data_IF_006066166466
#
_entry.id   IF_006066166466
#
_cell.length_a   1.000
_cell.length_b   1.000
_cell.length_c   1.000
_cell.angle_alpha   90.00
_cell.angle_beta   90.00
_cell.angle_gamma   90.00
#
_symmetry.space_group_name_H-M   'P 1'
#
loop_
_entity.id
_entity.type
_entity.pdbx_description
1 polymer ?
#
# COMPACT_ATOMS: atom_id res chain seq x y z
N UNK A 1 25.38 42.80 -14.82
CA UNK A 1 24.39 42.25 -14.47
C UNK A 1 24.22 41.51 -15.67
N UNK A 2 23.74 42.35 -16.73
CA UNK A 2 22.84 41.99 -18.04
C UNK A 2 23.81 40.17 -18.18
N UNK A 3 25.11 40.37 -18.61
CA UNK A 3 25.68 38.90 -18.71
C UNK A 3 25.55 38.25 -17.54
N UNK A 4 25.22 38.34 -16.51
CA UNK A 4 24.96 36.97 -15.56
C UNK A 4 23.66 36.43 -15.97
N UNK A 5 22.74 37.45 -15.91
CA UNK A 5 21.24 36.86 -15.98
C UNK A 5 20.89 36.12 -17.44
N UNK A 6 22.16 36.55 -18.47
CA UNK A 6 22.02 35.55 -19.57
C UNK A 6 22.65 34.40 -19.12
N UNK A 7 23.56 34.12 -18.74
CA UNK A 7 24.01 32.85 -17.90
C UNK A 7 23.02 31.90 -17.31
N UNK A 8 22.41 32.82 -16.20
CA UNK A 8 21.47 32.14 -15.28
C UNK A 8 20.21 31.31 -15.82
N UNK A 9 19.61 32.51 -17.48
CA UNK A 9 19.01 31.58 -18.17
C UNK A 9 19.17 30.65 -18.77
N UNK A 10 20.39 30.95 -19.51
CA UNK A 10 20.82 29.29 -20.14
C UNK A 10 21.08 28.18 -19.41
N UNK A 11 21.42 28.32 -17.98
CA UNK A 11 21.42 27.25 -16.99
C UNK A 11 20.17 26.50 -17.14
N UNK A 12 19.40 27.80 -16.56
CA UNK A 12 17.75 27.42 -16.03
C UNK A 12 17.79 26.36 -17.43
N UNK A 13 17.21 27.08 -18.75
CA UNK A 13 17.15 26.05 -20.06
C UNK A 13 17.71 25.08 -19.97
N UNK A 14 18.99 24.34 -19.72
CA UNK A 14 19.61 23.56 -19.87
C UNK A 14 18.85 22.17 -18.60
N UNK A 15 18.52 23.01 -17.47
CA UNK A 15 18.09 22.40 -15.86
C UNK A 15 16.42 21.68 -16.87
N UNK A 16 16.21 22.55 -17.40
CA UNK A 16 14.01 22.02 -17.99
C UNK A 16 14.69 21.17 -18.66
N UNK A 17 16.15 21.36 -19.78
CA UNK A 17 15.58 20.41 -21.03
C UNK A 17 16.47 18.68 -19.90
N UNK A 18 17.19 18.85 -19.34
CA UNK A 18 17.69 17.37 -18.20
C UNK A 18 16.43 17.13 -17.51
N UNK A 19 15.80 17.72 -17.34
CA UNK A 19 14.51 17.58 -16.18
C UNK A 19 13.34 16.72 -17.06
N UNK A 20 13.22 17.38 -18.68
CA UNK A 20 11.99 16.84 -19.62
C UNK A 20 12.32 15.55 -20.08
N UNK A 21 14.03 15.69 -20.26
CA UNK A 21 14.26 14.28 -20.74
C UNK A 21 14.46 12.80 -19.83
N UNK A 22 14.50 13.64 -18.20
CA UNK A 22 14.46 12.14 -17.73
C UNK A 22 12.83 12.06 -17.35
N UNK A 23 12.19 12.60 -17.64
CA UNK A 23 10.79 12.72 -17.46
C UNK A 23 9.89 11.76 -18.53
N UNK A 24 10.66 12.22 -19.70
CA UNK A 24 10.41 10.82 -21.09
C UNK A 24 10.54 10.00 -20.35
N UNK A 25 12.15 9.58 -20.27
CA UNK A 25 12.98 8.87 -20.42
C UNK A 25 11.76 7.62 -18.83
N UNK A 26 11.71 8.35 -17.82
CA UNK A 26 11.34 7.63 -16.59
C UNK A 26 9.51 6.78 -17.81
N UNK A 27 8.84 7.63 -18.42
CA UNK A 27 7.61 7.09 -18.83
C UNK A 27 8.33 6.15 -19.88
N UNK A 28 9.06 6.61 -20.83
CA UNK A 28 8.91 5.22 -21.76
C UNK A 28 9.37 3.85 -20.68
N UNK A 29 10.33 3.85 -19.81
CA UNK A 29 10.80 2.84 -19.25
C UNK A 29 9.38 2.35 -18.29
N UNK A 30 8.61 2.37 -17.86
CA UNK A 30 6.82 2.37 -17.31
C UNK A 30 6.33 1.91 -18.42
N UNK A 31 6.17 2.21 -19.49
CA UNK A 31 5.69 1.34 -20.67
C UNK A 31 6.31 0.31 -21.17
N UNK A 32 7.70 0.43 -21.16
CA UNK A 32 8.54 -1.07 -21.67
C UNK A 32 7.74 -2.06 -20.32
N UNK A 33 8.16 -1.97 -19.08
CA UNK A 33 8.16 -2.74 -18.00
C UNK A 33 6.45 -3.21 -18.04
N UNK A 34 5.44 -1.86 -18.15
CA UNK A 34 4.36 -2.74 -18.34
C UNK A 34 3.95 -3.63 -19.56
N UNK A 35 4.43 -3.49 -20.57
CA UNK A 35 4.41 -4.45 -21.84
C UNK A 35 5.08 -5.85 -21.66
N UNK A 36 6.39 -5.77 -20.76
CA UNK A 36 7.52 -6.73 -20.97
C UNK A 36 6.55 -7.41 -19.19
N UNK A 37 5.98 -7.10 -18.02
CA UNK A 37 5.57 -8.20 -17.01
C UNK A 37 3.79 -8.07 -17.97
N UNK A 38 3.24 -7.08 -18.03
CA UNK A 38 1.32 -7.79 -18.71
C UNK A 38 0.95 -7.38 -17.31
N UNK A 39 -0.10 -6.60 -17.61
CA UNK A 39 -1.36 -6.44 -16.18
C UNK A 39 -2.02 -7.62 -15.89
N UNK A 40 -1.86 -8.12 -14.65
CA UNK A 40 -2.32 -9.09 -13.63
C UNK A 40 -0.98 -10.12 -13.98
N UNK A 41 -0.63 -10.14 -14.24
CA UNK A 41 1.03 -11.03 -13.77
C UNK A 41 1.36 -11.10 -12.65
N UNK A 42 1.23 -12.49 -12.41
CA UNK A 42 1.47 -12.76 -10.95
C UNK A 42 2.85 -12.45 -10.41
N UNK A 43 2.96 -11.37 -9.53
CA UNK A 43 4.25 -11.33 -8.74
C UNK A 43 4.88 -11.99 -7.55
N UNK A 44 3.83 -12.62 -6.24
CA UNK A 44 3.87 -13.16 -5.10
C UNK A 44 3.19 -14.02 -4.74
N UNK A 45 3.40 -14.60 -3.71
CA UNK A 45 1.84 -14.96 -2.87
C UNK A 45 2.12 -15.04 -1.28
N UNK A 46 1.01 -14.75 -0.84
CA UNK A 46 0.95 -15.14 0.56
C UNK A 46 -0.04 -15.93 1.25
N UNK A 47 -0.02 -17.16 2.60
CA UNK A 47 -0.94 -17.64 2.42
C UNK A 47 -2.04 -18.51 0.88
N UNK A 48 -1.06 -18.41 0.21
CA UNK A 48 -2.26 -19.18 -0.97
C UNK A 48 -2.48 -17.91 -1.74
N UNK A 49 -2.83 -16.81 -1.36
CA UNK A 49 -3.25 -15.20 -2.01
C UNK A 49 -2.50 -14.47 -2.75
N UNK A 50 -2.45 -14.34 -4.32
CA UNK A 50 -1.56 -13.95 -5.07
C UNK A 50 -1.62 -12.73 -5.36
N UNK A 51 -0.47 -12.01 -5.56
CA UNK A 51 -0.18 -10.44 -6.11
C UNK A 51 -0.15 -10.55 -7.59
N UNK A 52 -0.62 -9.62 -7.72
CA UNK A 52 -0.77 -9.43 -9.14
C UNK A 52 -0.27 -7.74 -9.46
N UNK A 53 0.40 -8.01 -10.70
CA UNK A 53 0.83 -6.45 -11.33
C UNK A 53 0.09 -5.67 -11.38
N UNK A 54 0.16 -4.35 -11.32
CA UNK A 54 -1.10 -3.34 -11.63
C UNK A 54 -0.69 -2.43 -12.61
N UNK A 55 0.49 -2.58 -13.28
CA UNK A 55 0.95 -1.83 -14.14
C UNK A 55 1.49 -0.87 -13.23
N UNK A 56 2.33 0.39 -14.20
CA UNK A 56 3.16 1.14 -13.61
C UNK A 56 2.33 2.52 -12.80
N UNK A 57 0.78 2.44 -13.67
CA UNK A 57 -0.23 3.52 -13.10
C UNK A 57 -0.66 3.10 -12.17
N UNK A 58 -0.44 3.20 -11.09
CA UNK A 58 -1.36 2.72 -10.00
C UNK A 58 -3.11 3.08 -10.05
N UNK A 59 -3.49 3.90 -10.56
CA UNK A 59 -4.91 4.72 -10.38
C UNK A 59 -5.54 3.97 -11.80
N UNK A 60 -4.90 3.33 -12.23
CA UNK A 60 -5.16 2.41 -13.95
C UNK A 60 -6.12 1.55 -13.14
N UNK A 61 -7.58 1.39 -13.91
CA UNK A 61 -8.77 0.09 -13.52
C UNK A 61 -8.85 -0.71 -14.61
N UNK A 62 -8.57 -1.61 -14.10
CA UNK A 62 -8.58 -3.15 -15.00
C UNK A 62 -10.20 -3.92 -14.27
N UNK A 63 -10.83 -3.26 -13.97
CA UNK A 63 -12.01 -3.96 -13.90
C UNK A 63 -12.62 -4.51 -12.22
N UNK A 64 -13.34 -4.42 -11.82
CA UNK A 64 -13.90 -5.11 -10.49
C UNK A 64 -13.39 -6.79 -10.18
N UNK A 65 -12.94 -6.90 -9.36
CA UNK A 65 -12.54 -8.40 -8.74
C UNK A 65 -13.64 -8.44 -7.43
N UNK A 66 -14.07 -10.04 -7.84
CA UNK A 66 -15.38 -10.41 -6.99
C UNK A 66 -14.48 -11.96 -6.45
N UNK A 67 -15.59 -12.76 -5.05
CA UNK A 67 -15.24 -13.82 -5.29
C UNK A 67 -15.75 -15.10 -6.49
N UNK A 68 -15.14 -16.22 -6.45
CA UNK A 68 -16.09 -17.21 -7.25
C UNK A 68 -16.98 -17.52 -6.48
N UNK A 69 -16.90 -17.91 -5.67
CA UNK A 69 -17.71 -18.71 -4.48
C UNK A 69 -19.34 -18.87 -4.60
N UNK A 70 -20.22 -18.02 -5.30
CA UNK A 70 -20.98 -17.57 -5.59
C UNK A 70 -21.86 -16.27 -4.63
N UNK A 71 -20.84 -15.85 -3.72
CA UNK A 71 -21.60 -15.10 -2.77
C UNK A 71 -21.14 -13.60 -3.17
N UNK A 72 -20.14 -13.85 -4.67
CA UNK A 72 -20.30 -12.12 -5.12
C UNK A 72 -19.75 -11.08 -4.55
N UNK A 73 -18.58 -11.59 -3.28
CA UNK A 73 -18.07 -10.36 -2.61
C UNK A 73 -17.21 -9.54 -3.34
N UNK A 74 -17.61 -8.28 -2.99
CA UNK A 74 -16.31 -7.23 -4.35
C UNK A 74 -14.96 -7.33 -3.49
N UNK A 75 -14.19 -7.66 -4.09
CA UNK A 75 -12.93 -7.20 -3.41
C UNK A 75 -12.56 -5.99 -3.54
N UNK A 76 -12.66 -5.11 -5.16
CA UNK A 76 -12.06 -3.88 -5.16
C UNK A 76 -11.92 -3.84 -6.75
N UNK A 77 -10.83 -3.40 -7.19
CA UNK A 77 -10.25 -2.72 -8.32
C UNK A 77 -9.10 -3.45 -8.73
N UNK A 78 -9.03 -4.35 -10.20
CA UNK A 78 -8.07 -5.19 -10.11
C UNK A 78 -6.96 -4.15 -10.70
N UNK A 79 -6.05 -4.02 -9.97
CA UNK A 79 -4.73 -4.48 -9.05
C UNK A 79 -4.97 -4.43 -7.81
N UNK A 80 -5.32 -3.30 -6.96
CA UNK A 80 -4.86 -2.34 -6.61
C UNK A 80 -4.86 -2.69 -5.03
N UNK A 81 -3.92 -2.03 -4.22
CA UNK A 81 -3.75 -2.50 -2.48
C UNK A 81 -5.28 -2.81 -2.03
N UNK A 82 -6.06 -1.87 -2.09
CA UNK A 82 -7.64 -2.44 -1.29
C UNK A 82 -7.87 -3.91 -1.87
N UNK A 83 -8.14 -3.78 -3.31
CA UNK A 83 -8.47 -5.14 -3.82
C UNK A 83 -7.77 -6.57 -2.65
N UNK A 84 -6.42 -6.26 -2.88
CA UNK A 84 -5.60 -7.33 -2.31
C UNK A 84 -5.61 -7.76 -0.94
N UNK A 85 -5.84 -6.65 -0.07
CA UNK A 85 -6.53 -6.82 1.30
C UNK A 85 -7.85 -7.57 1.59
N UNK A 86 -8.68 -7.10 1.14
CA UNK A 86 -10.01 -8.10 0.73
C UNK A 86 -10.08 -9.07 0.45
N UNK A 87 -9.18 -9.46 -0.64
CA UNK A 87 -9.18 -10.56 -1.25
C UNK A 87 -8.20 -11.54 0.02
N UNK A 88 -7.29 -10.67 0.49
CA UNK A 88 -6.54 -11.70 1.11
C UNK A 88 -7.78 -12.19 2.74
N UNK A 89 -7.73 -11.24 3.64
CA UNK A 89 -8.81 -11.24 4.54
C UNK A 89 -10.31 -12.10 3.99
N UNK A 90 -10.37 -12.21 2.94
CA UNK A 90 -11.54 -13.20 3.05
C UNK A 90 -11.08 -14.57 2.53
N UNK A 91 -10.24 -15.26 1.86
CA UNK A 91 -9.75 -16.15 1.06
C UNK A 91 -8.96 -17.04 2.54
N UNK A 92 -8.00 -16.24 3.14
CA UNK A 92 -6.92 -16.57 4.11
C UNK A 92 -7.55 -16.18 5.56
N UNK A 93 -8.10 -15.50 5.64
CA UNK A 93 -8.72 -15.22 7.12
C UNK A 93 -10.38 -15.54 7.25
N UNK A 94 -11.01 -16.07 6.05
CA UNK A 94 -12.93 -16.13 6.35
C UNK A 94 -13.14 -14.95 6.61
N UNK A 95 -12.60 -13.66 6.28
CA UNK A 95 -13.65 -12.32 6.52
C UNK A 95 -13.84 -11.40 5.33
N UNK A 96 -15.05 -11.06 6.11
CA UNK A 96 -15.82 -10.00 5.03
C UNK A 96 -16.04 -8.96 5.85
N UNK A 97 -15.52 -7.42 5.06
CA UNK A 97 -15.48 -6.42 5.82
C UNK A 97 -16.77 -5.89 5.71
N UNK A 98 -17.88 -5.29 6.53
CA UNK A 98 -19.32 -5.06 6.50
C UNK A 98 -18.91 -3.88 5.65
N UNK A 99 -18.23 -2.66 5.54
CA UNK A 99 -17.97 -1.88 4.67
C UNK A 99 -17.18 -1.91 3.57
N UNK A 100 -17.44 -2.24 2.26
CA UNK A 100 -16.83 -3.04 0.81
C UNK A 100 -15.91 -1.68 0.49
N UNK A 101 -16.78 -0.35 0.49
CA UNK A 101 -15.96 0.87 0.24
C UNK A 101 -14.94 1.68 0.60
N UNK A 102 -14.36 2.67 0.08
CA UNK A 102 -13.32 3.40 0.29
C UNK A 102 -12.35 3.35 0.00
N UNK A 103 -11.12 4.85 -0.41
CA UNK A 103 -9.91 3.90 -0.57
C UNK A 103 -9.14 3.37 0.57
N UNK A 104 -7.76 3.29 0.81
CA UNK A 104 -6.81 2.51 1.53
C UNK A 104 -6.56 3.66 2.92
N UNK A 105 -6.71 4.39 2.40
CA UNK A 105 -6.87 5.67 4.30
C UNK A 105 -8.14 5.57 4.99
N UNK A 106 -9.17 4.95 4.06
CA UNK A 106 -10.23 5.02 4.82
C UNK A 106 -10.54 3.88 5.71
N UNK A 107 -9.80 2.75 5.64
CA UNK A 107 -9.63 1.66 6.66
C UNK A 107 -8.86 2.07 8.28
N UNK A 108 -8.71 3.15 7.96
CA UNK A 108 -8.05 3.69 9.80
C UNK A 108 -9.49 4.86 9.72
N UNK A 109 -9.95 4.31 10.88
CA UNK A 109 -11.06 5.64 11.71
C UNK A 109 -10.45 6.01 12.61
N UNK A 110 -10.05 7.49 13.05
CA UNK A 110 -8.79 8.20 14.03
C UNK A 110 -10.08 8.14 15.37
N UNK A 111 -11.40 8.00 14.86
CA UNK A 111 -12.28 8.26 16.20
C UNK A 111 -12.36 6.81 17.20
N UNK A 112 -11.74 5.42 16.35
CA UNK A 112 -12.05 4.87 16.81
C UNK A 112 -10.87 4.56 17.65
N UNK A 113 -11.02 4.46 19.24
CA UNK A 113 -10.32 4.18 20.06
C UNK A 113 -9.19 2.74 20.26
N UNK A 114 -8.05 3.00 20.62
CA UNK A 114 -6.86 2.06 20.65
C UNK A 114 -7.32 0.64 20.98
N UNK A 115 -7.48 -0.47 20.63
CA UNK A 115 -7.70 -1.81 20.46
C UNK A 115 -9.19 -2.48 20.92
N UNK A 116 -10.27 -1.47 20.31
CA UNK A 116 -11.46 -1.50 20.10
C UNK A 116 -12.08 -1.75 18.43
N UNK A 117 -13.07 -2.12 18.57
CA UNK A 117 -13.47 -2.54 17.34
C UNK A 117 -14.22 -1.49 16.05
N UNK A 118 -13.45 -1.49 15.01
CA UNK A 118 -13.07 -0.92 13.60
C UNK A 118 -14.88 -1.30 12.92
N UNK A 119 -16.29 -0.59 13.21
CA UNK A 119 -17.20 -1.38 12.75
C UNK A 119 -17.52 -1.49 10.68
N UNK A 120 -16.62 -0.61 10.50
CA UNK A 120 -16.93 -0.76 8.95
C UNK A 120 -15.72 -1.73 8.49
N UNK A 121 -15.24 -2.59 9.22
CA UNK A 121 -13.64 -3.43 8.75
C UNK A 121 -14.16 -4.58 9.67
N UNK A 122 -14.96 -4.55 10.31
CA UNK A 122 -15.58 -5.96 11.66
C UNK A 122 -13.70 -6.23 12.38
N UNK A 123 -12.62 -5.12 12.12
CA UNK A 123 -11.94 -5.67 12.61
C UNK A 123 -11.40 -4.87 14.07
N UNK A 124 -10.29 -5.29 15.17
CA UNK A 124 -10.05 -4.44 16.34
C UNK A 124 -8.87 -3.45 15.34
N UNK A 125 -9.06 -2.29 15.79
CA UNK A 125 -7.77 -1.13 15.57
C UNK A 125 -7.23 -0.86 16.42
N UNK A 126 -6.00 -0.55 16.32
CA UNK A 126 -4.77 -0.31 17.13
C UNK A 126 -3.66 0.64 16.31
N UNK A 127 -3.62 2.06 17.39
CA UNK A 127 -2.77 2.78 16.97
C UNK A 127 -1.39 2.50 16.88
N UNK A 128 -0.65 3.00 15.99
CA UNK A 128 0.57 3.11 16.01
C UNK A 128 1.18 4.30 17.27
N UNK A 129 2.38 3.66 17.84
CA UNK A 129 3.06 4.10 18.95
C UNK A 129 2.16 3.88 20.55
N UNK A 130 1.19 2.79 20.07
CA UNK A 130 0.64 2.01 21.86
C UNK A 130 1.41 1.17 21.92
N UNK A 131 0.38 0.19 23.43
CA UNK A 131 1.59 -0.62 24.01
C UNK A 131 0.62 -2.15 23.06
N UNK A 132 0.39 -2.25 22.07
CA UNK A 132 0.10 -3.19 21.04
C UNK A 132 1.00 -3.56 20.28
N UNK A 133 1.49 -4.64 19.98
CA UNK A 133 2.92 -5.34 19.21
C UNK A 133 2.02 -5.59 18.00
N UNK A 134 2.23 -4.68 16.91
CA UNK A 134 1.88 -5.55 15.44
C UNK A 134 2.08 -7.10 15.16
N UNK A 135 1.11 -7.67 14.40
CA UNK A 135 1.33 -9.43 14.51
C UNK A 135 1.21 -9.73 13.03
N UNK A 136 1.52 -10.95 12.35
CA UNK A 136 1.38 -11.58 11.42
C UNK A 136 -0.41 -11.24 10.57
N UNK A 137 -0.88 -11.18 9.65
CA UNK A 137 -1.62 -11.48 9.03
C UNK A 137 -2.72 -9.53 8.83
N UNK A 138 -1.84 -8.81 9.93
CA UNK A 138 -2.43 -7.41 10.76
C UNK A 138 -2.52 -6.67 9.26
N UNK A 139 -3.28 -5.84 9.00
CA UNK A 139 -3.74 -4.46 7.64
C UNK A 139 -2.64 -3.99 8.85
N UNK A 140 -1.53 -3.17 8.22
CA UNK A 140 -0.53 -1.65 8.25
C UNK A 140 -1.89 -1.02 7.27
N UNK A 141 -2.07 0.48 8.01
CA UNK A 141 -2.68 1.27 7.00
C UNK A 141 -2.03 2.81 7.15
N UNK A 142 -1.97 3.32 6.00
CA UNK A 142 -1.13 4.56 5.88
C UNK A 142 -2.06 5.28 5.04
N UNK A 143 -1.88 7.04 5.39
CA UNK A 143 -3.05 7.71 5.29
C UNK A 143 -2.18 9.33 4.65
N UNK A 144 -1.11 9.06 4.91
CA UNK A 144 -0.16 10.56 4.70
C UNK A 144 0.05 11.00 2.80
N UNK A 145 -1.07 10.36 2.27
CA UNK A 145 -1.52 10.43 0.41
C UNK A 145 -2.75 10.41 0.22
N UNK A 146 -3.12 11.11 -0.83
CA UNK A 146 -4.79 11.21 -1.40
C UNK A 146 -5.54 9.82 -1.63
N UNK A 147 -4.89 8.84 -1.19
CA UNK A 147 -6.07 7.71 -1.19
C UNK A 147 -5.60 6.53 -0.05
N UNK A 148 -4.16 6.90 0.58
CA UNK A 148 -3.11 6.08 1.52
C UNK A 148 -2.55 5.17 0.56
N UNK A 149 -2.26 4.12 1.26
CA UNK A 149 -1.58 2.71 1.17
C UNK A 149 -2.02 1.74 2.35
N UNK A 150 -2.23 0.60 2.05
CA UNK A 150 -2.61 -0.86 2.86
C UNK A 150 -2.07 -1.92 2.27
N UNK A 151 -0.96 -2.73 3.50
CA UNK A 151 -0.48 -3.70 3.14
C UNK A 151 -0.35 -4.79 4.43
N UNK A 152 -0.45 -5.99 4.01
CA UNK A 152 -0.29 -6.96 5.43
C UNK A 152 1.47 -7.88 5.45
N UNK A 153 1.18 -7.53 7.15
CA UNK A 153 2.26 -7.77 7.85
C UNK A 153 2.38 -9.37 7.60
N UNK A 154 3.84 -10.01 6.71
CA UNK A 154 4.01 -11.22 6.82
C UNK A 154 5.21 -12.14 7.96
N UNK A 155 5.80 -10.82 8.64
CA UNK A 155 6.69 -11.11 9.29
C UNK A 155 7.09 -10.02 10.28
N UNK A 156 7.10 -10.25 11.87
CA UNK A 156 7.55 -9.62 12.57
C UNK A 156 8.56 -10.42 13.49
N UNK A 157 9.90 -9.38 13.41
CA UNK A 157 11.30 -9.95 14.05
C UNK A 157 11.22 -9.03 15.24
N UNK A 158 12.45 -8.70 16.06
CA UNK A 158 12.50 -7.93 16.54
C UNK A 158 12.56 -6.78 16.79
N UNK A 159 13.18 -6.62 15.58
CA UNK A 159 12.96 -4.79 15.51
C UNK A 159 12.93 -4.49 13.66
N UNK A 160 11.89 -5.42 12.87
CA UNK A 160 11.28 -4.91 12.11
C UNK A 160 10.15 -6.17 11.73
N UNK A 161 9.27 -5.25 10.92
CA UNK A 161 8.36 -5.98 9.72
C UNK A 161 8.76 -6.22 8.55
N UNK A 162 8.27 -7.18 8.22
CA UNK A 162 7.88 -7.92 6.74
C UNK A 162 6.76 -7.67 6.18
N UNK A 163 6.20 -7.04 5.02
CA UNK A 163 4.90 -6.77 4.77
C UNK A 163 4.85 -7.44 3.23
N UNK A 164 3.41 -7.59 2.72
CA UNK A 164 3.36 -8.04 1.97
C UNK A 164 1.87 -7.12 0.87
N UNK A 165 2.39 -6.33 -0.72
CA UNK A 165 1.19 -5.69 -1.32
C UNK A 165 1.11 -5.79 -2.45
N UNK A 166 0.18 -5.18 -2.85
CA UNK A 166 -0.39 -4.97 -4.71
C UNK A 166 0.09 -3.54 -4.57
N UNK A 167 -0.12 -3.36 -5.66
CA UNK A 167 0.05 -2.02 -6.45
C UNK A 167 1.32 -0.62 -6.33
N UNK A 168 2.16 -1.24 -6.23
CA UNK A 168 3.57 -0.30 -5.76
C UNK A 168 4.28 -1.11 -7.12
N UNK A 169 3.80 -1.26 -8.39
CA UNK A 169 4.73 -1.71 -9.45
C UNK A 169 5.19 -3.20 -8.98
N UNK A 170 6.82 -3.35 -9.18
CA UNK A 170 7.15 -5.30 -9.32
C UNK A 170 7.15 -5.27 -7.60
N UNK A 171 7.18 -4.00 -6.59
CA UNK A 171 7.61 -4.75 -5.62
C UNK A 171 6.55 -5.10 -4.59
N UNK A 172 6.05 -6.67 -4.48
CA UNK A 172 5.17 -6.75 -4.05
C UNK A 172 6.07 -7.38 -1.94
N UNK A 173 7.33 -7.20 -1.63
CA UNK A 173 7.56 -6.98 -0.60
C UNK A 173 8.47 -6.04 0.22
N UNK A 174 7.96 -5.57 1.20
CA UNK A 174 8.98 -4.32 1.75
C UNK A 174 9.04 -4.74 3.14
N UNK A 175 10.10 -3.52 4.12
CA UNK A 175 10.52 -4.00 5.47
C UNK A 175 10.25 -2.53 5.83
N UNK A 176 9.28 -2.66 7.43
CA UNK A 176 9.78 -1.46 7.85
C UNK A 176 10.16 -1.44 9.46
N UNK A 177 11.09 -0.43 10.09
CA UNK A 177 11.32 -0.42 11.71
C UNK A 177 10.32 -1.57 12.28
N UNK A 178 10.39 -1.52 13.33
CA UNK A 178 9.85 -1.85 14.89
C UNK A 178 10.59 -1.47 15.58
N UNK A 179 10.52 -0.87 16.66
CA UNK A 179 10.82 0.15 17.85
C UNK A 179 10.03 -0.30 18.88
N UNK A 180 10.44 -0.69 19.76
CA UNK A 180 9.78 -0.85 21.34
C UNK A 180 10.38 0.21 22.28
N UNK A 181 9.46 1.08 23.11
CA UNK A 181 10.30 2.11 23.56
C UNK A 181 9.13 2.40 24.88
N UNK A 182 9.54 2.42 25.55
CA UNK A 182 8.38 3.18 27.06
C UNK A 182 7.13 2.50 27.35
N UNK A 183 7.21 1.26 26.92
CA UNK A 183 5.66 0.31 26.93
C UNK A 183 4.80 0.34 25.34
N UNK A 184 5.80 1.02 24.47
CA UNK A 184 4.63 1.51 23.00
C UNK A 184 5.66 1.01 21.78
N UNK A 185 4.94 0.08 21.15
CA UNK A 185 5.64 -0.50 19.77
C UNK A 185 5.62 1.12 18.54
N UNK A 186 6.55 1.23 17.45
CA UNK A 186 6.22 2.38 17.08
C UNK A 186 7.05 1.28 15.28
N UNK A 187 5.72 1.31 14.71
CA UNK A 187 6.46 0.93 13.27
C UNK A 187 6.96 2.11 12.47
N UNK A 188 7.66 2.44 11.72
CA UNK A 188 8.30 3.40 10.92
C UNK A 188 9.83 3.12 9.81
N UNK A 189 10.84 3.96 10.19
CA UNK A 189 11.60 4.47 8.63
C UNK A 189 11.47 4.45 7.85
N UNK A 190 11.05 3.58 6.74
CA UNK A 190 10.30 4.35 5.25
C UNK A 190 9.45 5.56 5.45
N UNK A 191 8.35 5.34 5.70
CA UNK A 191 6.93 5.55 6.20
C UNK A 191 6.65 5.36 7.53
N UNK A 192 5.46 6.13 7.90
CA UNK A 192 5.07 5.72 8.98
C UNK A 192 3.50 5.61 8.95
N UNK A 193 2.61 4.11 9.77
CA UNK A 193 1.84 4.06 9.58
C UNK A 193 0.67 4.60 10.74
N UNK A 194 -0.85 4.96 10.17
CA UNK A 194 -1.86 5.52 11.28
C UNK A 194 -1.72 4.16 12.12
N UNK A 195 -1.71 3.06 12.25
CA UNK A 195 -1.35 1.96 12.97
C UNK A 195 -2.23 0.99 11.83
N UNK A 196 -2.51 -0.46 12.74
CA UNK A 196 -2.93 -1.52 12.29
C UNK A 196 -4.18 -1.86 12.51
N UNK A 197 -4.75 -3.07 11.65
CA UNK A 197 -6.22 -3.81 11.84
C UNK A 197 -5.86 -5.64 12.32
N UNK A 198 -6.76 -6.04 13.02
CA UNK A 198 -6.28 -7.44 13.37
C UNK A 198 -7.60 -8.29 13.26
N UNK A 199 -7.61 -9.21 12.78
CA UNK A 199 -8.98 -10.08 13.20
C UNK A 199 -8.65 -11.05 14.42
N UNK A 200 -9.18 -10.73 15.43
CA UNK A 200 -9.65 -11.63 16.72
C UNK A 200 -10.34 -12.85 16.76
#
# INVERSE_FOLDING_TARGET
>A
MKSVYKKLIFLFMIILLIAGGVFVSTKIQQKITDKKNGISKMLDSYKGVDVFYNGGDYSENHGKNYSKDGSSYYYGYKWQCVEYIKRFYYEAKDHKMPDVYGNAKDFFDADVEHGTLNEKRGLIQYKNGEDEKPEIDDILVFTDTTYGHIVIITEVGDNYIEIIQQNMGESSRDRFELEYRDGKYFVGGKRIPAGWLRKV
#
